data_IF_652253311738
#
_entry.id   IF_652253311738
#
_cell.length_a   1.000
_cell.length_b   1.000
_cell.length_c   1.000
_cell.angle_alpha   90.00
_cell.angle_beta   90.00
_cell.angle_gamma   90.00
#
_symmetry.space_group_name_H-M   'P 1'
#
loop_
_entity.id
_entity.type
_entity.pdbx_description
1 polymer ?
#
# COMPACT_ATOMS: atom_id res chain seq x y z
N UNK A 1 -22.05 -0.86 -3.89
CA UNK A 1 -21.54 -2.39 -2.80
C UNK A 1 -20.43 -1.34 -2.23
N UNK A 2 -20.05 -2.31 -1.48
CA UNK A 2 -19.07 -1.57 -0.42
C UNK A 2 -17.67 -1.24 -0.64
N UNK A 3 -16.83 -0.41 -0.47
CA UNK A 3 -15.50 -0.23 -1.16
C UNK A 3 -14.63 -1.25 -0.41
N UNK A 4 -13.80 -2.17 -0.48
CA UNK A 4 -13.14 -2.93 0.55
C UNK A 4 -11.66 -2.43 0.46
N UNK A 5 -11.12 -2.18 1.17
CA UNK A 5 -9.53 -1.84 1.94
C UNK A 5 -8.92 -2.96 2.79
N UNK A 6 -8.01 -3.26 2.29
CA UNK A 6 -7.33 -4.03 3.17
C UNK A 6 -6.11 -3.31 3.37
N UNK A 7 -6.11 -3.52 5.14
CA UNK A 7 -5.45 -2.51 5.84
C UNK A 7 -3.92 -3.56 6.61
N UNK A 8 -3.10 -2.62 6.82
CA UNK A 8 -1.89 -3.68 7.41
C UNK A 8 -1.43 -2.56 8.20
N UNK A 9 -0.89 -3.13 9.57
CA UNK A 9 0.00 -1.97 9.93
C UNK A 9 1.42 -2.86 10.04
N UNK A 10 2.31 -2.04 10.05
CA UNK A 10 4.13 -2.54 9.78
C UNK A 10 4.73 -1.58 11.16
N UNK A 11 5.28 -2.15 11.91
CA UNK A 11 6.21 -1.88 12.60
C UNK A 11 7.33 -0.99 12.51
N UNK A 12 8.24 -1.58 11.32
CA UNK A 12 9.29 -1.01 11.05
C UNK A 12 9.46 1.01 10.60
N UNK A 13 10.46 1.34 10.57
CA UNK A 13 10.55 2.85 9.70
C UNK A 13 10.06 2.89 8.73
N UNK A 14 9.02 4.07 8.34
CA UNK A 14 8.71 4.45 6.79
C UNK A 14 8.91 3.85 5.42
N UNK A 15 11.01 3.82 5.70
CA UNK A 15 11.80 3.33 4.06
C UNK A 15 11.27 2.00 3.96
N UNK A 16 11.48 1.33 5.31
CA UNK A 16 11.67 -0.23 5.04
C UNK A 16 10.40 -0.51 5.03
N UNK A 17 8.96 -0.24 5.79
CA UNK A 17 7.76 -0.42 5.78
C UNK A 17 7.12 -0.41 4.21
N UNK A 18 7.62 0.76 3.36
CA UNK A 18 7.15 0.94 2.21
C UNK A 18 8.02 -0.25 1.65
N UNK A 19 9.42 -0.20 1.33
CA UNK A 19 10.07 -1.18 0.99
C UNK A 19 9.58 -2.51 1.08
N UNK A 20 8.86 -3.17 1.82
CA UNK A 20 8.49 -4.14 2.62
C UNK A 20 6.71 -4.16 1.80
N UNK A 21 6.28 -3.07 1.39
CA UNK A 21 4.96 -3.53 0.53
C UNK A 21 5.05 -3.60 -1.02
N UNK A 22 6.16 -2.88 -1.63
CA UNK A 22 6.48 -2.87 -2.78
C UNK A 22 6.61 -4.31 -3.30
N UNK A 23 7.79 -4.95 -1.96
CA UNK A 23 8.80 -6.28 -2.37
C UNK A 23 6.98 -7.18 -2.26
N UNK A 24 6.12 -7.04 -1.60
CA UNK A 24 4.99 -7.73 -1.09
C UNK A 24 4.15 -7.79 -2.58
N UNK A 25 3.91 -6.56 -3.32
CA UNK A 25 3.11 -6.19 -4.20
C UNK A 25 3.84 -7.08 -5.46
N UNK A 26 5.02 -6.88 -5.73
CA UNK A 26 5.78 -7.19 -6.94
C UNK A 26 5.20 -8.66 -7.73
N UNK A 27 5.24 -9.58 -6.47
CA UNK A 27 4.64 -10.92 -6.87
C UNK A 27 3.13 -11.06 -7.67
N UNK A 28 2.75 -10.24 -7.02
CA UNK A 28 1.16 -9.93 -7.99
C UNK A 28 1.29 -9.44 -9.01
N UNK A 29 2.64 -8.85 -9.34
CA UNK A 29 2.50 -7.90 -10.84
C UNK A 29 2.30 -6.36 -10.76
N UNK A 30 2.21 -6.00 -9.86
CA UNK A 30 2.39 -4.15 -9.43
C UNK A 30 3.64 -3.86 -9.63
N UNK A 31 3.79 -2.96 -10.35
CA UNK A 31 4.56 -1.97 -9.98
C UNK A 31 4.99 -0.87 -9.63
N UNK A 32 6.08 -0.09 -8.89
CA UNK A 32 6.02 0.96 -8.31
C UNK A 32 5.25 2.41 -9.45
N UNK A 33 6.41 2.13 -10.52
CA UNK A 33 6.17 2.84 -11.72
C UNK A 33 5.31 2.76 -12.84
N UNK A 34 4.78 3.47 -13.22
CA UNK A 34 3.74 3.28 -14.46
C UNK A 34 4.52 2.14 -15.76
N UNK A 35 4.39 1.35 -15.94
CA UNK A 35 4.83 0.81 -16.87
C UNK A 35 5.49 1.18 -18.26
N UNK A 36 4.65 2.43 -18.88
CA UNK A 36 4.17 2.56 -20.02
C UNK A 36 4.73 4.22 -19.97
N UNK A 37 4.59 5.17 -18.88
CA UNK A 37 5.07 6.25 -18.67
C UNK A 37 6.32 6.16 -17.88
N UNK A 38 6.68 4.98 -17.31
CA UNK A 38 7.97 5.28 -16.22
C UNK A 38 7.81 5.68 -14.99
N UNK A 39 6.93 6.98 -14.69
CA UNK A 39 6.66 7.49 -13.16
C UNK A 39 5.90 6.95 -12.55
N UNK A 40 6.35 7.64 -11.05
CA UNK A 40 5.73 7.16 -9.89
C UNK A 40 5.09 8.55 -9.34
N UNK A 41 3.55 7.91 -9.31
CA UNK A 41 2.38 9.33 -9.32
C UNK A 41 1.53 9.05 -8.10
N UNK A 42 1.38 10.02 -7.48
CA UNK A 42 0.27 10.04 -6.02
C UNK A 42 -0.87 11.56 -6.67
N UNK A 43 -1.91 10.93 -5.79
CA UNK A 43 -2.88 11.62 -5.29
C UNK A 43 -2.98 13.43 -4.69
N UNK A 44 -2.69 14.23 -5.23
CA UNK A 44 -3.02 15.41 -3.62
C UNK A 44 -4.33 16.03 -3.46
N UNK A 45 -4.50 16.27 -2.31
CA UNK A 45 -5.38 16.17 -1.39
C UNK A 45 -6.89 16.83 -2.39
N UNK A 46 -6.31 18.12 -3.04
CA UNK A 46 -7.14 18.39 -4.51
C UNK A 46 -7.36 17.46 -5.58
N UNK A 47 -7.33 16.46 -5.25
CA UNK A 47 -7.82 15.42 -6.51
C UNK A 47 -6.79 15.09 -8.02
N UNK A 48 -5.59 15.98 -7.88
CA UNK A 48 -5.10 15.95 -9.09
C UNK A 48 -4.08 14.88 -8.73
N UNK A 49 -3.36 14.14 -9.68
CA UNK A 49 -2.40 12.68 -10.04
C UNK A 49 -1.00 13.67 -10.49
N UNK A 50 0.21 13.49 -10.06
CA UNK A 50 0.80 13.96 -9.68
C UNK A 50 2.65 13.26 -9.97
N UNK A 51 3.52 13.44 -10.64
CA UNK A 51 4.83 12.75 -10.36
C UNK A 51 5.28 12.98 -9.19
N UNK A 52 5.80 11.59 -9.01
CA UNK A 52 6.67 11.80 -7.63
C UNK A 52 7.87 10.96 -7.48
N UNK A 53 9.16 11.69 -6.95
CA UNK A 53 10.42 10.66 -6.85
C UNK A 53 10.08 9.50 -5.63
N UNK A 54 10.92 8.56 -5.91
CA UNK A 54 11.00 7.43 -4.46
C UNK A 54 11.52 8.41 -3.48
N UNK A 55 12.55 9.16 -3.62
CA UNK A 55 13.15 10.16 -2.50
C UNK A 55 12.33 11.15 -1.83
N UNK A 56 11.52 11.41 -2.44
CA UNK A 56 10.40 12.38 -2.41
C UNK A 56 9.26 11.64 -1.49
N UNK A 57 8.68 10.67 -1.76
CA UNK A 57 7.94 10.08 -0.96
C UNK A 57 8.63 9.58 0.53
N UNK A 58 9.59 8.88 0.43
CA UNK A 58 10.51 8.54 1.73
C UNK A 58 10.72 10.50 2.55
N UNK A 59 11.12 10.91 1.99
CA UNK A 59 11.28 12.28 2.83
C UNK A 59 9.98 13.07 3.18
N UNK A 60 8.92 13.11 2.56
CA UNK A 60 7.80 13.47 2.59
C UNK A 60 6.37 12.77 3.44
N UNK A 61 7.09 11.50 3.66
CA UNK A 61 5.87 10.12 4.42
C UNK A 61 5.35 11.26 6.10
N UNK A 62 6.53 11.38 6.46
CA UNK A 62 6.40 11.64 7.72
C UNK A 62 5.93 12.93 7.98
N UNK A 63 5.93 13.96 6.85
CA UNK A 63 5.58 15.45 7.09
C UNK A 63 3.41 15.04 6.93
N UNK A 64 3.42 13.86 6.30
CA UNK A 64 2.18 14.09 6.23
C UNK A 64 2.01 14.84 4.55
N UNK A 65 2.81 14.97 3.52
CA UNK A 65 2.71 15.77 2.37
C UNK A 65 2.48 14.94 1.12
N UNK A 66 2.91 13.53 1.82
CA UNK A 66 2.49 12.38 0.63
C UNK A 66 1.98 11.28 1.47
N UNK A 67 0.99 10.67 0.93
CA UNK A 67 0.33 10.21 2.19
C UNK A 67 -0.49 8.35 0.79
N UNK A 68 0.08 8.90 -0.49
CA UNK A 68 -0.34 7.91 -1.26
C UNK A 68 0.63 7.72 -2.46
N UNK A 69 0.32 6.27 -2.87
CA UNK A 69 0.83 6.54 -3.99
C UNK A 69 -0.09 5.20 -5.21
N UNK A 70 0.22 5.32 -6.16
CA UNK A 70 -0.25 4.06 -7.53
C UNK A 70 0.66 2.96 -7.47
N UNK A 71 0.28 1.88 -7.71
CA UNK A 71 1.28 0.61 -8.25
C UNK A 71 0.75 0.13 -9.40
N UNK A 72 0.89 0.19 -10.35
CA UNK A 72 0.49 -0.59 -11.48
C UNK A 72 0.78 -1.66 -12.37
N UNK A 73 -0.42 -2.83 -12.40
CA UNK A 73 -0.42 -3.61 -13.41
C UNK A 73 -0.31 -3.68 -15.05
N UNK A 74 -0.89 -2.21 -15.32
CA UNK A 74 -0.61 -2.20 -16.67
C UNK A 74 -0.84 -0.57 -16.62
N UNK A 75 -1.18 0.28 -17.89
CA UNK A 75 -0.74 1.12 -17.77
C UNK A 75 -2.02 2.17 -17.28
N UNK A 76 -3.32 1.06 -17.63
CA UNK A 76 -4.77 1.36 -17.22
C UNK A 76 -5.13 0.83 -15.82
N UNK A 77 -4.55 -0.22 -15.27
CA UNK A 77 -4.83 -0.64 -14.08
C UNK A 77 -3.96 -0.42 -12.87
N UNK A 78 -4.30 0.24 -12.11
CA UNK A 78 -3.62 0.92 -10.50
C UNK A 78 -4.30 0.30 -9.64
N UNK A 79 -3.62 -0.33 -8.32
CA UNK A 79 -4.25 0.12 -6.87
C UNK A 79 -3.52 0.85 -6.26
N UNK A 80 -3.96 1.74 -5.78
CA UNK A 80 -4.01 2.90 -5.06
C UNK A 80 -3.67 2.26 -3.55
N UNK A 81 -2.71 2.59 -3.11
CA UNK A 81 -2.16 2.53 -1.94
C UNK A 81 -1.90 3.66 -0.81
N UNK A 82 -2.46 3.94 0.27
CA UNK A 82 -2.28 4.81 1.24
C UNK A 82 -1.78 4.36 2.06
N UNK A 83 -1.22 5.31 2.93
CA UNK A 83 -0.60 5.62 4.83
C UNK A 83 -1.11 6.41 5.62
N UNK A 84 -0.94 6.50 6.60
CA UNK A 84 -0.87 7.11 7.98
C UNK A 84 0.45 6.97 8.66
N UNK A 85 0.81 7.37 9.61
CA UNK A 85 1.29 7.78 10.66
C UNK A 85 0.85 6.73 12.08
N UNK A 86 0.85 5.24 12.30
CA UNK A 86 0.15 4.77 13.33
C UNK A 86 1.22 4.49 14.41
N UNK A 87 1.49 5.13 15.15
CA UNK A 87 2.56 4.71 15.97
C UNK A 87 2.47 3.37 17.26
N UNK A 88 3.28 2.90 17.31
CA UNK A 88 4.71 2.64 16.59
C UNK A 88 5.18 2.17 15.70
N UNK A 89 4.20 2.48 14.56
CA UNK A 89 4.28 2.30 13.22
C UNK A 89 3.64 2.75 12.38
N UNK A 90 3.37 2.20 10.98
CA UNK A 90 2.54 2.58 9.48
C UNK A 90 1.33 1.60 9.22
N UNK A 91 0.02 2.38 9.39
CA UNK A 91 -0.66 1.91 8.66
C UNK A 91 -1.03 1.88 7.01
N UNK A 92 -0.53 0.94 6.43
CA UNK A 92 -0.73 1.29 4.81
C UNK A 92 -2.45 0.44 4.84
N UNK A 93 -3.28 1.12 3.42
CA UNK A 93 -4.57 0.76 3.52
C UNK A 93 -4.35 0.23 1.43
N UNK A 94 -4.84 -0.61 1.08
CA UNK A 94 -4.89 -0.97 -0.21
C UNK A 94 -6.02 -1.05 -0.41
N UNK A 95 -6.99 0.12 -1.69
CA UNK A 95 -7.88 0.49 -1.80
C UNK A 95 -8.10 -0.61 -3.13
N UNK A 96 -9.10 -1.65 -2.49
CA UNK A 96 -9.63 -2.22 -3.95
C UNK A 96 -10.58 -2.48 -4.99
N UNK A 97 -10.74 -0.97 -4.92
CA UNK A 97 -11.67 -0.53 -5.81
C UNK A 97 -11.19 -0.75 -7.49
N UNK A 98 -11.95 -1.50 -8.55
CA UNK A 98 -11.25 -1.60 -9.84
C UNK A 98 -10.42 -2.58 -9.98
N UNK A 99 -10.02 -3.26 -8.90
CA UNK A 99 -9.14 -4.15 -8.79
C UNK A 99 -10.14 -5.45 -8.95
N UNK A 100 -9.65 -6.53 -9.99
CA UNK A 100 -10.56 -7.48 -10.13
C UNK A 100 -10.49 -8.61 -8.74
N UNK A 101 -11.54 -9.36 -8.99
CA UNK A 101 -11.57 -10.48 -7.57
C UNK A 101 -10.53 -11.44 -7.07
N UNK A 102 -10.10 -11.71 -8.64
CA UNK A 102 -8.77 -12.70 -8.42
C UNK A 102 -7.97 -11.95 -7.56
N UNK A 103 -7.32 -10.92 -8.21
CA UNK A 103 -6.34 -9.97 -7.57
C UNK A 103 -6.48 -9.82 -5.89
N UNK A 104 -8.10 -9.12 -5.44
CA UNK A 104 -7.96 -9.02 -4.22
C UNK A 104 -8.07 -9.82 -3.47
N UNK A 105 -8.62 -11.59 -3.85
CA UNK A 105 -8.11 -12.87 -3.12
C UNK A 105 -6.61 -12.91 -2.95
N UNK A 106 -6.02 -12.77 -4.02
CA UNK A 106 -4.71 -12.98 -3.71
C UNK A 106 -3.87 -11.81 -2.90
N UNK A 107 -4.11 -10.34 -2.99
CA UNK A 107 -3.39 -9.72 -2.15
C UNK A 107 -4.24 -10.29 -0.88
N UNK A 108 -5.17 -10.41 -0.47
CA UNK A 108 -5.88 -11.05 1.12
C UNK A 108 -4.57 -12.46 1.81
N UNK A 109 -4.22 -13.13 0.57
CA UNK A 109 -3.20 -14.21 1.03
C UNK A 109 -2.06 -13.75 1.18
N UNK A 110 -1.86 -12.89 0.65
CA UNK A 110 -0.43 -12.56 0.75
C UNK A 110 0.08 -11.63 1.77
N UNK A 111 -0.69 -10.76 2.00
CA UNK A 111 -0.88 -10.49 3.26
C UNK A 111 -1.15 -11.06 4.39
N UNK A 112 -2.23 -11.82 4.66
CA UNK A 112 -2.29 -12.84 5.76
C UNK A 112 -1.59 -13.93 5.77
N UNK A 113 -0.73 -14.48 4.89
CA UNK A 113 0.35 -14.78 4.90
C UNK A 113 1.36 -14.38 5.47
N UNK A 114 1.81 -13.40 4.96
CA UNK A 114 3.02 -12.35 5.59
C UNK A 114 2.65 -11.96 7.31
N UNK A 115 1.64 -11.66 7.78
CA UNK A 115 1.54 -11.32 8.94
C UNK A 115 1.57 -12.70 9.76
N UNK A 116 0.75 -13.78 9.67
CA UNK A 116 1.04 -15.32 10.36
C UNK A 116 2.13 -15.85 10.18
N UNK A 117 2.68 -15.42 9.29
CA UNK A 117 4.22 -16.16 9.11
C UNK A 117 5.99 -14.95 9.47
N UNK A 118 5.86 -14.07 8.72
CA UNK A 118 6.55 -13.03 9.26
C UNK A 118 6.91 -12.66 10.34
N UNK A 119 5.50 -11.37 10.98
CA UNK A 119 5.50 -10.53 11.61
C UNK A 119 4.59 -10.61 13.14
N UNK A 120 4.21 -12.29 12.95
CA UNK A 120 3.37 -12.86 14.32
C UNK A 120 3.75 -12.30 15.46
N UNK A 121 4.86 -11.97 15.60
CA UNK A 121 5.42 -11.80 17.31
C UNK A 121 5.92 -10.15 17.22
N UNK A 122 5.46 -9.69 16.44
CA UNK A 122 5.51 -8.28 16.46
C UNK A 122 3.63 -7.47 16.88
N UNK A 123 2.64 -8.31 16.59
CA UNK A 123 1.57 -8.17 17.38
C UNK A 123 0.70 -8.63 18.05
N UNK A 124 1.11 -8.62 19.41
CA UNK A 124 0.96 -9.91 20.61
C UNK A 124 -1.14 -9.47 20.95
N UNK A 125 -1.37 -7.90 21.42
CA UNK A 125 -2.67 -7.87 21.71
C UNK A 125 -2.81 -7.03 20.21
N UNK A 126 -2.21 -6.80 19.49
CA UNK A 126 -2.69 -5.65 18.78
C UNK A 126 -3.63 -5.76 16.86
N UNK A 127 -4.32 -5.66 16.10
CA UNK A 127 -4.88 -5.94 14.79
C UNK A 127 -3.30 -5.41 13.82
N UNK A 128 -3.03 -6.36 13.14
CA UNK A 128 -1.82 -6.46 12.01
C UNK A 128 -2.57 -6.48 10.99
N UNK A 129 -3.35 -6.93 10.88
CA UNK A 129 -4.46 -6.87 9.17
C UNK A 129 -5.91 -7.09 9.51
N UNK A 130 -6.54 -5.92 9.03
CA UNK A 130 -7.98 -5.95 8.83
C UNK A 130 -8.39 -5.37 7.18
N UNK A 131 -9.83 -5.85 7.05
CA UNK A 131 -10.55 -6.28 5.99
C UNK A 131 -11.68 -4.88 6.11
N UNK A 132 -12.04 -3.79 5.82
CA UNK A 132 -12.93 -3.01 6.05
C UNK A 132 -13.70 -3.12 4.59
N UNK A 133 -15.49 -3.00 4.64
CA UNK A 133 -16.02 -3.09 3.87
C UNK A 133 -16.80 -1.95 3.45
N UNK A 134 -16.35 -0.85 3.28
CA UNK A 134 -17.14 0.96 3.61
C UNK A 134 -18.00 0.74 3.15
#
# INVERSE_FOLDING_TARGET
MAKPIVVVLLKNPFPEAFRYVETLLQPLGFLLANPDSGQITHWTDGGRQKAISRTEIVDKASTGEVKNVQFWQSDSDDLLVSWIDAVPGWEFSFHLNGVTPELKIALAIALSRTVLVDLKLQYVDESALRIDFD
#
